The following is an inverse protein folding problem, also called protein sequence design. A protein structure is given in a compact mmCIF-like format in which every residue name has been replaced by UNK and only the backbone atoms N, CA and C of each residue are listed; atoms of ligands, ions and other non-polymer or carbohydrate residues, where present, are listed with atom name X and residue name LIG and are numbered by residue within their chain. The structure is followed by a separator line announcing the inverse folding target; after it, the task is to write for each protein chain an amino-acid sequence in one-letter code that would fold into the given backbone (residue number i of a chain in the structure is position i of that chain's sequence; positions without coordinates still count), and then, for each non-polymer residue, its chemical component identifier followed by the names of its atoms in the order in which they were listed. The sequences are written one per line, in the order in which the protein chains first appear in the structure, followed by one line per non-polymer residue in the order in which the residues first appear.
data_IF_060764235213
#
_entry.id   IF_060764235213
#
_cell.length_a   1.000
_cell.length_b   1.000
_cell.length_c   1.000
_cell.angle_alpha   90.00
_cell.angle_beta   90.00
_cell.angle_gamma   90.00
#
_symmetry.space_group_name_H-M   'P 1'
#
loop_
_entity.id
_entity.type
_entity.pdbx_description
1 polymer ?
#
# COMPACT_ATOMS: atom_id res chain seq x y z
N UNK A 1 -20.56 -16.01 -4.94
CA UNK A 1 -19.97 -15.00 -4.92
C UNK A 1 -18.84 -14.90 -3.63
N UNK A 2 -18.37 -15.49 -2.88
CA UNK A 2 -17.55 -15.04 -2.04
C UNK A 2 -16.47 -15.48 -2.86
N UNK A 3 -16.23 -16.63 -3.05
CA UNK A 3 -14.50 -16.54 -3.99
C UNK A 3 -14.09 -15.31 -5.25
N UNK A 4 -15.16 -15.46 -5.84
CA UNK A 4 -14.63 -14.14 -6.77
C UNK A 4 -14.49 -12.63 -6.23
N UNK A 5 -15.53 -12.28 -4.83
CA UNK A 5 -15.24 -11.26 -3.88
C UNK A 5 -13.71 -11.62 -3.21
N UNK A 6 -13.64 -12.62 -3.03
CA UNK A 6 -12.18 -12.77 -2.07
C UNK A 6 -10.47 -12.91 -3.35
N UNK A 7 -10.54 -13.38 -4.52
CA UNK A 7 -9.90 -12.96 -5.80
C UNK A 7 -9.84 -11.58 -5.36
N UNK A 8 -10.72 -10.70 -6.01
CA UNK A 8 -10.69 -9.33 -6.32
C UNK A 8 -10.07 -8.58 -4.89
N UNK A 9 -10.81 -8.70 -4.30
CA UNK A 9 -9.86 -8.50 -2.90
C UNK A 9 -8.51 -8.31 -2.55
N UNK A 10 -7.91 -9.56 -3.16
CA UNK A 10 -6.80 -9.50 -2.65
C UNK A 10 -6.06 -9.55 -4.13
N UNK A 11 -6.33 -8.78 -4.95
CA UNK A 11 -5.64 -8.59 -6.69
C UNK A 11 -4.93 -9.39 -6.87
N UNK A 12 -5.82 -10.50 -7.00
CA UNK A 12 -5.52 -11.82 -7.27
C UNK A 12 -5.87 -11.94 -9.71
N UNK A 13 -6.54 -10.61 -9.48
CA UNK A 13 -6.82 -10.56 -11.08
C UNK A 13 -5.10 -10.68 -11.99
N UNK A 14 -4.03 -9.82 -11.27
CA UNK A 14 -2.76 -9.78 -12.28
C UNK A 14 -2.60 -11.27 -12.14
N UNK A 15 -2.56 -12.38 -11.44
CA UNK A 15 -2.33 -13.69 -11.14
C UNK A 15 -3.25 -14.73 -11.69
N UNK A 16 -4.63 -13.95 -12.37
CA UNK A 16 -5.43 -14.86 -12.94
C UNK A 16 -4.56 -15.60 -14.38
N UNK A 17 -3.65 -14.54 -15.09
CA UNK A 17 -2.93 -15.40 -16.10
C UNK A 17 -1.95 -16.27 -16.23
N UNK A 18 -1.96 -16.57 -14.53
CA UNK A 18 -0.55 -17.39 -14.32
C UNK A 18 -1.27 -18.59 -13.32
N UNK A 19 -2.44 -18.52 -13.16
CA UNK A 19 -3.47 -19.90 -13.14
C UNK A 19 -3.58 -21.10 -13.81
N UNK A 20 -3.08 -21.73 -13.47
CA UNK A 20 -3.50 -23.66 -14.51
C UNK A 20 -4.96 -23.86 -14.07
N UNK A 21 -5.76 -22.95 -15.10
CA UNK A 21 -7.45 -23.27 -15.36
C UNK A 21 -7.53 -24.62 -15.20
N UNK A 22 -6.75 -25.57 -15.69
CA UNK A 22 -7.13 -27.10 -15.71
C UNK A 22 -7.55 -27.68 -14.11
N UNK A 23 -6.08 -27.20 -13.98
CA UNK A 23 -6.16 -28.20 -12.49
C UNK A 23 -7.04 -26.90 -11.67
N UNK A 24 -7.60 -26.35 -11.67
CA UNK A 24 -8.80 -25.33 -10.98
C UNK A 24 -9.89 -26.38 -11.09
N UNK A 25 -9.74 -26.52 -12.60
CA UNK A 25 -11.57 -27.15 -13.07
C UNK A 25 -11.44 -28.65 -12.29
N UNK A 26 -10.17 -29.17 -12.49
CA UNK A 26 -9.91 -30.51 -12.29
C UNK A 26 -10.56 -30.36 -11.03
N UNK A 27 -9.32 -30.12 -9.92
CA UNK A 27 -9.96 -29.67 -8.18
C UNK A 27 -11.31 -29.58 -8.11
N UNK A 28 -12.15 -28.81 -8.64
CA UNK A 28 -13.83 -28.16 -8.33
C UNK A 28 -14.14 -29.92 -9.24
N UNK A 29 -13.82 -30.37 -10.09
CA UNK A 29 -14.42 -31.85 -10.39
C UNK A 29 -14.45 -32.88 -9.40
N UNK A 30 -13.28 -33.27 -9.10
CA UNK A 30 -12.53 -33.62 -7.66
C UNK A 30 -13.57 -33.84 -6.69
N UNK A 31 -13.59 -32.46 -5.98
CA UNK A 31 -14.62 -32.01 -4.81
C UNK A 31 -15.96 -32.46 -5.05
N UNK A 32 -16.66 -32.02 -6.34
CA UNK A 32 -18.05 -32.24 -6.43
C UNK A 32 -18.40 -34.27 -6.64
N UNK A 33 -16.67 -34.57 -6.66
CA UNK A 33 -17.20 -36.22 -6.97
C UNK A 33 -16.55 -37.14 -5.79
N UNK A 34 -16.17 -35.90 -4.55
CA UNK A 34 -15.58 -36.79 -3.53
C UNK A 34 -16.89 -37.30 -2.67
N UNK A 35 -16.39 -38.68 -1.99
CA UNK A 35 -17.74 -39.56 -1.42
C UNK A 35 -17.73 -38.90 0.43
N UNK A 36 -18.70 -38.72 0.62
CA UNK A 36 -18.94 -38.37 2.22
C UNK A 36 -19.59 -36.95 2.29
N UNK A 37 -18.84 -36.39 3.25
CA UNK A 37 -19.64 -35.26 3.84
C UNK A 37 -17.56 -34.21 4.17
N UNK A 38 -18.05 -32.87 3.26
CA UNK A 38 -16.98 -32.21 3.89
C UNK A 38 -16.98 -31.80 5.00
N UNK A 39 -17.26 -32.33 6.09
CA UNK A 39 -17.23 -32.25 7.65
C UNK A 39 -16.87 -33.19 8.26
N UNK A 40 -16.59 -34.41 7.60
CA UNK A 40 -16.19 -36.08 8.14
C UNK A 40 -14.39 -35.97 8.08
N UNK A 41 -13.76 -36.58 9.12
CA UNK A 41 -12.16 -36.42 9.39
C UNK A 41 -11.62 -36.93 8.24
N UNK A 42 -12.12 -37.72 7.51
CA UNK A 42 -11.42 -38.32 6.64
C UNK A 42 -11.75 -37.87 4.95
N UNK A 43 -12.54 -37.35 5.04
CA UNK A 43 -13.50 -36.48 3.49
C UNK A 43 -11.55 -35.65 2.73
N UNK A 44 -10.81 -35.27 3.70
CA UNK A 44 -9.53 -34.62 3.24
C UNK A 44 -8.62 -35.59 2.60
N UNK A 45 -8.29 -36.62 2.96
CA UNK A 45 -7.56 -37.61 2.49
C UNK A 45 -7.97 -37.90 1.10
N UNK A 46 -8.86 -37.88 0.51
CA UNK A 46 -9.70 -38.20 -1.45
C UNK A 46 -8.88 -37.07 -1.92
N UNK A 47 -7.86 -36.17 -1.52
CA UNK A 47 -7.16 -35.04 -2.35
C UNK A 47 -6.09 -34.88 -2.09
N UNK A 48 -5.34 -34.11 -2.90
CA UNK A 48 -3.77 -33.92 -2.67
C UNK A 48 -3.54 -33.48 -2.31
N UNK A 49 -4.51 -31.91 -1.90
CA UNK A 49 -4.36 -31.19 -0.77
C UNK A 49 -5.14 -31.13 -0.44
N UNK A 50 -5.32 -31.37 0.68
CA UNK A 50 -6.00 -31.38 2.34
C UNK A 50 -7.41 -30.08 2.25
N UNK A 51 -8.37 -30.30 2.16
CA UNK A 51 -9.11 -29.19 1.83
C UNK A 51 -8.92 -28.27 2.98
N UNK A 52 -9.07 -28.92 4.38
CA UNK A 52 -9.25 -27.96 5.46
C UNK A 52 -7.67 -27.95 5.58
N UNK A 53 -6.68 -27.49 5.14
CA UNK A 53 -5.56 -26.73 5.27
C UNK A 53 -5.37 -25.64 3.98
N UNK A 54 -6.79 -25.91 3.20
CA UNK A 54 -6.19 -24.96 2.18
C UNK A 54 -6.58 -23.34 2.46
N UNK A 55 -7.14 -22.72 3.43
CA UNK A 55 -6.94 -21.66 3.96
C UNK A 55 -5.94 -21.33 4.49
N UNK A 56 -5.02 -22.25 5.26
CA UNK A 56 -3.59 -21.80 5.35
C UNK A 56 -3.08 -21.95 4.32
N UNK A 57 -2.59 -22.70 3.36
CA UNK A 57 -1.77 -22.46 2.07
C UNK A 57 -1.77 -21.22 1.56
N UNK A 58 -3.52 -21.09 1.39
CA UNK A 58 -3.85 -19.69 0.53
C UNK A 58 -3.47 -18.26 1.43
N UNK A 59 -3.74 -18.16 2.86
CA UNK A 59 -3.00 -17.19 3.59
C UNK A 59 -1.62 -17.13 3.19
N UNK A 60 -1.04 -18.39 3.55
CA UNK A 60 0.82 -17.99 3.42
C UNK A 60 1.62 -17.87 1.86
N UNK A 61 0.45 -17.82 1.12
CA UNK A 61 0.52 -17.60 -0.37
C UNK A 61 0.49 -15.71 -0.17
N UNK A 62 -0.77 -15.48 0.09
CA UNK A 62 -0.91 -14.35 0.07
C UNK A 62 0.29 -12.90 1.01
N UNK A 63 0.43 -13.76 2.36
CA UNK A 63 1.60 -12.88 3.08
C UNK A 63 2.85 -12.84 2.42
N UNK A 64 3.38 -14.15 1.64
CA UNK A 64 4.27 -13.99 0.74
C UNK A 64 4.37 -13.73 -0.12
N UNK A 65 3.11 -13.31 -0.69
CA UNK A 65 3.12 -11.85 -2.11
C UNK A 65 3.27 -10.78 -1.90
N UNK A 66 2.27 -10.62 -0.62
CA UNK A 66 2.66 -8.88 -0.10
C UNK A 66 4.24 -8.90 1.02
N UNK A 67 5.04 -10.13 1.32
CA UNK A 67 5.90 -9.49 1.95
C UNK A 67 6.73 -9.40 0.91
N UNK A 68 6.84 -9.88 0.02
CA UNK A 68 7.73 -9.60 -1.76
C UNK A 68 7.27 -8.51 -2.41
N UNK A 69 6.14 -7.98 -2.68
CA UNK A 69 6.40 -6.58 -3.35
C UNK A 69 6.29 -5.50 -2.04
N UNK A 70 6.43 -6.04 -0.91
CA UNK A 70 7.01 -4.53 0.05
C UNK A 70 8.06 -4.61 -0.02
N UNK A 71 9.17 -5.47 0.00
CA UNK A 71 10.08 -5.81 -0.28
C UNK A 71 10.52 -4.95 -1.45
N UNK A 72 9.99 -5.01 -2.66
CA UNK A 72 10.39 -4.44 -3.86
C UNK A 72 10.19 -2.97 -4.13
N UNK A 73 9.14 -2.76 -3.42
CA UNK A 73 8.85 -1.55 -3.12
C UNK A 73 9.60 -0.77 -2.12
N UNK A 74 9.97 -0.97 -1.29
CA UNK A 74 11.12 -0.34 -0.56
C UNK A 74 12.57 -0.50 -0.70
N UNK A 75 13.07 -1.41 -1.92
CA UNK A 75 14.09 -0.79 -2.67
C UNK A 75 13.92 -0.28 -3.41
N UNK A 76 13.19 0.32 -4.40
CA UNK A 76 12.69 1.23 -5.08
C UNK A 76 12.38 2.41 -4.68
N UNK A 77 11.53 2.41 -3.45
CA UNK A 77 12.06 4.08 -1.99
C UNK A 77 13.39 4.05 -2.04
N UNK A 78 14.16 3.20 -1.39
CA UNK A 78 15.74 3.81 -1.05
C UNK A 78 16.32 4.47 -2.21
N UNK A 79 16.15 3.73 -3.44
CA UNK A 79 17.06 4.10 -4.70
C UNK A 79 16.41 5.18 -5.50
N UNK A 80 14.95 5.38 -5.11
CA UNK A 80 14.37 6.34 -5.23
C UNK A 80 15.03 8.07 -4.65
N UNK A 81 14.93 7.83 -3.55
CA UNK A 81 15.02 8.74 -2.26
C UNK A 81 17.11 9.32 -2.70
N UNK A 82 17.85 8.18 -2.50
CA UNK A 82 19.03 8.30 -2.54
C UNK A 82 19.52 8.92 -3.58
N UNK A 83 18.46 9.06 -5.05
CA UNK A 83 18.94 9.94 -5.96
C UNK A 83 18.07 11.50 -6.04
N UNK A 84 17.10 11.51 -5.32
CA UNK A 84 16.36 12.95 -5.23
C UNK A 84 17.08 13.04 -4.09
N UNK A 85 17.90 12.90 -2.88
CA UNK A 85 18.54 13.89 -2.40
C UNK A 85 19.87 14.38 -2.59
N UNK A 86 19.97 14.26 -4.26
CA UNK A 86 21.34 14.69 -4.23
C UNK A 86 20.80 15.53 -5.37
N UNK A 87 19.61 16.25 -5.49
CA UNK A 87 19.05 17.21 -6.03
C UNK A 87 19.58 18.86 -5.91
N UNK A 88 19.99 19.96 -6.22
CA UNK A 88 20.08 21.12 -5.37
C UNK A 88 18.96 21.74 -4.69
N UNK A 89 17.71 21.47 -5.16
CA UNK A 89 16.52 21.95 -4.98
C UNK A 89 16.01 20.93 -4.10
N UNK A 90 16.44 20.02 -3.72
CA UNK A 90 15.71 18.95 -2.50
C UNK A 90 16.84 19.30 -1.27
N UNK A 91 15.73 19.39 -0.30
CA UNK A 91 16.28 19.18 1.41
C UNK A 91 15.55 17.91 2.41
N UNK A 92 16.66 17.39 2.91
CA UNK A 92 16.28 16.25 3.77
C UNK A 92 16.25 16.69 5.06
N UNK A 93 15.26 16.48 5.83
CA UNK A 93 14.97 16.41 7.71
C UNK A 93 15.60 15.12 7.98
N UNK A 94 15.73 15.32 9.54
CA UNK A 94 16.88 13.81 10.12
C UNK A 94 15.28 13.20 9.90
N UNK A 95 14.33 12.93 10.06
CA UNK A 95 13.26 11.79 9.92
C UNK A 95 13.60 11.00 8.53
N UNK A 96 14.06 11.59 7.42
CA UNK A 96 14.29 11.23 6.33
C UNK A 96 13.27 11.72 5.16
N UNK A 97 12.95 12.49 5.33
CA UNK A 97 11.51 13.21 4.48
C UNK A 97 12.65 14.30 4.03
N UNK A 98 12.11 13.90 2.50
CA UNK A 98 12.28 14.88 1.43
C UNK A 98 11.63 16.01 0.72
N UNK A 99 11.96 16.85 0.53
CA UNK A 99 11.10 17.88 0.19
C UNK A 99 11.86 18.99 -0.46
N UNK A 100 10.84 19.79 -1.48
CA UNK A 100 11.10 20.85 -1.92
C UNK A 100 10.17 22.07 -1.96
N UNK A 101 10.90 23.31 -1.44
CA UNK A 101 10.05 24.41 -1.01
C UNK A 101 9.57 25.25 -2.47
N UNK A 102 8.43 25.14 -3.12
CA UNK A 102 7.93 25.94 -4.25
C UNK A 102 7.38 27.57 -3.57
N UNK A 103 7.24 27.71 -2.65
CA UNK A 103 6.48 28.78 -1.99
C UNK A 103 6.75 28.96 -0.31
N UNK A 104 6.98 29.08 0.79
CA UNK A 104 7.50 28.97 2.11
C UNK A 104 5.69 29.91 2.93
N UNK A 105 5.67 30.54 2.08
CA UNK A 105 4.32 31.04 2.90
C UNK A 105 4.47 32.24 3.86
N UNK A 106 3.69 32.30 4.68
CA UNK A 106 4.03 33.28 5.80
C UNK A 106 5.15 32.87 6.77
N UNK A 107 5.45 34.05 7.65
CA UNK A 107 6.61 33.82 8.58
C UNK A 107 6.14 32.93 9.79
N UNK A 108 4.77 32.72 9.79
CA UNK A 108 4.43 32.06 11.40
C UNK A 108 3.81 30.73 10.47
N UNK A 109 4.97 29.67 10.93
CA UNK A 109 4.40 27.95 10.73
C UNK A 109 3.58 27.27 11.24
N UNK A 110 3.01 26.36 10.42
CA UNK A 110 1.52 25.47 10.80
C UNK A 110 2.10 24.67 11.93
N UNK A 111 1.54 24.69 13.45
CA UNK A 111 1.95 23.93 14.88
C UNK A 111 0.82 22.69 14.63
N UNK A 112 1.48 21.69 15.20
CA UNK A 112 0.62 20.53 15.36
C UNK A 112 -0.98 20.39 14.96
N UNK A 113 -1.20 21.33 16.40
CA UNK A 113 -2.94 21.55 16.41
C UNK A 113 -3.43 22.17 15.60
N UNK A 114 -2.66 22.91 14.86
CA UNK A 114 -3.67 23.90 14.13
C UNK A 114 -4.44 23.16 13.22
N UNK A 115 -5.57 23.62 12.81
CA UNK A 115 -6.35 23.14 11.26
C UNK A 115 -6.02 24.11 10.31
N UNK A 116 -5.42 23.35 9.21
CA UNK A 116 -4.85 23.60 7.79
C UNK A 116 -6.30 23.37 6.58
N UNK A 117 -6.39 24.44 5.54
CA UNK A 117 -6.94 23.78 4.56
C UNK A 117 -5.93 23.79 3.52
N UNK A 118 -5.87 22.80 2.93
CA UNK A 118 -4.99 22.30 1.43
C UNK A 118 -5.72 22.01 0.34
N UNK A 119 -4.94 22.25 -0.52
CA UNK A 119 -5.28 21.47 -1.55
C UNK A 119 -3.57 20.59 -1.75
N UNK A 120 -4.31 19.29 -2.32
CA UNK A 120 -3.04 18.59 -2.29
C UNK A 120 -3.35 17.31 -3.98
N UNK A 121 -2.42 16.70 -3.99
CA UNK A 121 -2.23 15.66 -4.80
C UNK A 121 -1.36 14.88 -4.74
N UNK A 122 -1.36 14.06 -4.06
CA UNK A 122 -0.74 12.71 -3.96
C UNK A 122 -0.84 11.28 -5.28
N UNK A 123 1.10 11.24 -5.68
CA UNK A 123 1.00 10.19 -6.75
C UNK A 123 2.15 9.39 -5.85
N UNK A 124 2.41 7.84 -6.80
CA UNK A 124 3.06 6.71 -6.81
C UNK A 124 4.32 7.58 -7.49
N UNK A 125 5.38 7.08 -7.29
CA UNK A 125 6.76 6.38 -7.91
C UNK A 125 6.36 6.58 -9.57
N UNK A 126 5.61 5.81 -9.62
CA UNK A 126 5.17 5.49 -11.52
C UNK A 126 3.94 6.82 -11.69
N UNK A 127 3.60 7.63 -11.06
CA UNK A 127 3.09 8.92 -11.43
C UNK A 127 1.55 8.67 -11.11
N UNK A 128 1.16 7.27 -10.84
CA UNK A 128 -0.33 7.13 -10.52
C UNK A 128 -0.59 7.61 -9.20
N UNK A 129 -1.76 9.26 -9.43
CA UNK A 129 -2.27 9.29 -8.63
C UNK A 129 -3.57 8.43 -7.82
N UNK A 130 -3.20 8.56 -6.80
CA UNK A 130 -3.91 7.46 -5.20
C UNK A 130 -5.27 8.23 -4.99
N UNK A 131 -4.64 9.60 -4.32
CA UNK A 131 -5.14 10.68 -3.71
C UNK A 131 -5.40 11.78 -4.14
N UNK A 132 -6.41 13.02 -4.23
CA UNK A 132 -6.12 14.29 -5.03
C UNK A 132 -7.36 14.94 -4.21
N UNK A 133 -7.41 16.32 -3.57
CA UNK A 133 -8.43 17.18 -3.19
C UNK A 133 -8.39 18.21 -3.22
N UNK A 134 -9.12 19.48 -3.53
CA UNK A 134 -8.89 20.48 -3.36
C UNK A 134 -9.75 21.63 -2.29
N UNK A 135 -9.14 22.25 -1.61
CA UNK A 135 -9.35 22.90 -0.44
C UNK A 135 -10.40 22.22 0.80
N UNK A 136 -9.21 20.71 1.37
CA UNK A 136 -9.78 20.01 2.59
C UNK A 136 -9.00 20.54 3.29
N UNK A 137 -9.99 20.04 4.58
CA UNK A 137 -9.25 20.56 6.09
C UNK A 137 -9.01 19.25 6.62
N UNK A 138 -7.33 19.47 7.40
CA UNK A 138 -6.87 18.42 8.16
C UNK A 138 -6.88 19.21 9.69
N UNK A 139 -6.21 18.36 10.52
CA UNK A 139 -5.58 18.50 11.79
C UNK A 139 -3.83 18.13 11.71
N UNK A 140 -3.19 19.30 11.76
CA UNK A 140 -1.94 19.02 11.43
C UNK A 140 -1.07 18.02 11.55
N UNK A 141 -1.44 17.33 13.20
CA UNK A 141 -1.18 16.06 13.72
C UNK A 141 -2.30 14.72 13.32
N UNK A 142 -2.93 14.86 12.46
CA UNK A 142 -4.05 13.84 12.26
C UNK A 142 -3.83 13.17 11.38
N UNK A 143 -2.69 13.64 10.12
CA UNK A 143 -1.96 13.06 9.30
C UNK A 143 -0.87 12.44 9.24
N UNK A 144 -0.78 11.58 8.24
CA UNK A 144 0.75 10.75 8.13
C UNK A 144 1.59 11.48 8.63
N UNK A 145 3.00 11.17 9.27
CA UNK A 145 3.91 11.81 9.72
C UNK A 145 4.61 12.83 9.20
N UNK A 146 4.68 12.45 7.81
CA UNK A 146 5.07 13.49 6.80
C UNK A 146 4.58 14.17 5.94
N UNK A 147 3.23 14.03 6.32
CA UNK A 147 2.50 15.56 6.07
C UNK A 147 2.80 15.80 7.51
N UNK A 148 2.39 15.80 8.71
CA UNK A 148 2.81 16.73 9.85
C UNK A 148 4.14 17.61 10.03
N UNK A 149 4.68 16.82 9.60
CA UNK A 149 6.36 16.98 9.80
C UNK A 149 6.72 18.53 8.16
N UNK A 150 5.94 18.15 6.96
CA UNK A 150 5.74 18.58 6.23
C UNK A 150 5.32 20.04 6.14
N UNK A 151 3.91 19.92 6.66
CA UNK A 151 3.13 21.46 6.96
C UNK A 151 4.07 21.97 7.82
N UNK A 152 4.80 21.53 9.17
CA UNK A 152 5.44 22.71 10.29
C UNK A 152 6.71 23.47 8.84
N UNK A 153 7.08 22.85 7.92
CA UNK A 153 7.86 23.55 7.21
C UNK A 153 7.18 24.74 6.57
N UNK A 154 5.73 25.32 6.32
CA UNK A 154 5.34 26.10 5.73
C UNK A 154 4.28 26.78 6.47
N UNK A 155 3.87 28.31 5.71
CA UNK A 155 3.37 29.44 6.46
C UNK A 155 2.19 29.40 5.34
N UNK A 156 1.11 29.84 6.14
CA UNK A 156 -0.10 29.95 5.11
C UNK A 156 0.36 31.05 3.45
N UNK A 157 -0.44 30.09 2.62
CA UNK A 157 0.00 30.32 0.86
C UNK A 157 1.47 29.37 0.50
N UNK A 158 1.77 28.81 1.80
CA UNK A 158 2.96 28.06 1.54
C UNK A 158 2.56 26.79 0.63
N UNK A 159 3.74 26.36 0.04
CA UNK A 159 3.70 25.35 -1.76
C UNK A 159 5.20 24.57 -1.41
N UNK A 160 4.76 23.31 -1.53
CA UNK A 160 5.88 22.26 -1.69
C UNK A 160 5.87 20.35 -1.92
N UNK A 161 6.98 20.13 -2.65
CA UNK A 161 6.40 18.75 -3.09
C UNK A 161 7.24 17.91 -1.77
N UNK A 162 6.53 16.99 -0.94
CA UNK A 162 7.37 16.18 -0.21
C UNK A 162 7.63 14.81 -0.83
N UNK A 163 8.18 14.24 -0.66
CA UNK A 163 9.04 12.44 -0.71
C UNK A 163 8.51 12.36 0.20
N UNK A 164 8.00 11.46 0.47
CA UNK A 164 7.42 10.86 2.01
C UNK A 164 7.97 9.44 2.15
N UNK A 165 8.96 9.17 2.95
CA UNK A 165 9.05 7.84 2.77
C UNK A 165 8.13 6.47 3.50
N UNK A 166 8.17 5.30 2.93
CA UNK A 166 7.00 5.08 3.60
C UNK A 166 6.59 4.66 5.30
N UNK A 167 8.13 4.91 5.56
CA UNK A 167 7.81 4.86 7.41
C UNK A 167 7.42 5.27 7.95
N UNK A 168 7.02 7.05 7.65
CA UNK A 168 6.44 8.36 7.51
C UNK A 168 5.00 8.66 7.00
N UNK A 169 4.83 7.45 6.09
CA UNK A 169 3.20 7.45 5.40
C UNK A 169 2.53 5.70 5.66
N UNK A 170 2.05 5.14 5.01
CA UNK A 170 1.15 3.83 5.73
C UNK A 170 1.96 2.75 5.25
N UNK A 171 3.48 2.57 5.69
CA UNK A 171 4.42 1.72 5.81
C UNK A 171 4.94 0.73 4.32
N UNK A 172 6.05 -0.39 4.11
CA UNK A 172 5.72 -0.71 3.11
C UNK A 172 5.00 -1.66 2.72
N UNK A 173 3.69 -2.12 3.04
CA UNK A 173 3.14 -2.87 2.23
C UNK A 173 2.05 -1.48 1.83
N UNK A 174 1.99 -0.64 2.01
CA UNK A 174 0.83 0.76 1.42
C UNK A 174 -0.22 -0.08 2.25
N UNK A 175 -1.95 1.19 1.71
CA UNK A 175 -2.59 0.64 2.01
C UNK A 175 -4.03 0.47 1.14
#
# INVERSE_FOLDING_TARGET
VNFGSFLKGNNFAEDLSELNMAELKKGMQDFLKAEGSPYDADFGAQFKVDPNKMGQILNGYITKKQNYKAAVNLAEEKAFLAKNAKLENVDTTASGLQYTIVAAGADYKVAPQDTVWVNYKGTLLDGTVFDENDSTQFIANRVIKGWTEGLGLLGEGGKATLYIPSDLAYGPRGN
#
